data_IF_155473135729
#
_entry.id   IF_155473135729
#
_cell.length_a   1.000
_cell.length_b   1.000
_cell.length_c   1.000
_cell.angle_alpha   90.00
_cell.angle_beta   90.00
_cell.angle_gamma   90.00
#
_symmetry.space_group_name_H-M   'P 1'
#
loop_
_entity.id
_entity.type
_entity.pdbx_description
1 polymer ?
#
# COMPACT_ATOMS: atom_id res chain seq x y z
N UNK A 1 20.01 -22.33 -25.56
CA UNK A 1 19.47 -21.99 -24.08
C UNK A 1 20.50 -20.58 -23.69
N UNK A 2 19.45 -19.59 -24.36
CA UNK A 2 19.57 -18.04 -23.69
C UNK A 2 18.71 -17.39 -23.92
N UNK A 3 18.04 -17.08 -22.42
CA UNK A 3 16.62 -16.20 -22.47
C UNK A 3 17.55 -14.64 -22.22
N UNK A 4 17.44 -13.84 -22.94
CA UNK A 4 17.73 -12.48 -22.94
C UNK A 4 16.55 -11.68 -22.49
N UNK A 5 16.04 -11.76 -20.91
CA UNK A 5 15.21 -10.79 -20.34
C UNK A 5 16.18 -9.12 -19.98
N UNK A 6 16.34 -8.82 -21.61
CA UNK A 6 16.22 -7.45 -21.68
C UNK A 6 15.23 -6.62 -21.18
N UNK A 7 15.35 -6.52 -19.59
CA UNK A 7 14.58 -5.60 -18.97
C UNK A 7 15.06 -4.15 -19.08
N UNK A 8 14.66 -3.39 -19.81
CA UNK A 8 15.12 -2.00 -20.44
C UNK A 8 14.38 -1.50 -19.03
N UNK A 9 15.32 -1.36 -17.74
CA UNK A 9 14.71 -1.12 -16.71
C UNK A 9 14.83 0.64 -16.61
N UNK A 10 13.77 1.65 -17.43
CA UNK A 10 14.19 3.03 -17.37
C UNK A 10 14.57 2.99 -16.05
N UNK A 11 15.36 3.85 -15.65
CA UNK A 11 15.85 4.50 -14.38
C UNK A 11 14.93 5.27 -13.45
N UNK A 12 13.71 5.57 -13.98
CA UNK A 12 12.51 6.29 -13.25
C UNK A 12 11.31 5.04 -12.55
N UNK A 13 12.08 3.67 -12.19
CA UNK A 13 10.91 2.70 -11.70
C UNK A 13 11.13 3.28 -9.92
N UNK A 14 10.73 4.38 -9.77
CA UNK A 14 10.23 4.75 -8.82
C UNK A 14 8.66 3.28 -8.39
N UNK A 15 8.92 2.39 -7.54
CA UNK A 15 8.18 1.47 -7.38
C UNK A 15 6.61 1.69 -7.23
N UNK A 16 6.35 2.66 -7.12
CA UNK A 16 4.93 3.14 -6.43
C UNK A 16 4.10 2.05 -6.42
N UNK A 17 4.24 1.06 -5.48
CA UNK A 17 2.75 0.73 -4.84
C UNK A 17 1.70 1.18 -5.04
N UNK A 18 0.91 0.56 -5.82
CA UNK A 18 -0.85 1.03 -6.15
C UNK A 18 -1.44 0.28 -5.26
N UNK A 19 -2.14 0.82 -3.85
CA UNK A 19 -3.31 0.48 -3.02
C UNK A 19 -4.28 0.01 -4.01
N UNK A 20 -4.78 -1.23 -3.72
CA UNK A 20 -6.64 -1.72 -4.62
C UNK A 20 -7.42 -1.07 -4.04
N UNK A 21 -7.72 -1.23 -2.60
CA UNK A 21 -8.11 -1.35 -1.55
C UNK A 21 -8.44 -1.59 -0.18
N UNK A 22 -9.07 -1.16 0.51
CA UNK A 22 -9.50 -1.09 2.19
C UNK A 22 -9.86 -1.93 2.71
N UNK A 23 -9.61 -3.22 3.08
CA UNK A 23 -10.23 -4.19 3.61
C UNK A 23 -10.71 -3.83 5.38
N UNK A 24 -10.42 -3.12 6.30
CA UNK A 24 -10.50 -2.68 6.91
C UNK A 24 -10.67 -1.75 7.67
N UNK A 25 -11.05 -1.23 8.56
CA UNK A 25 -11.19 0.19 9.35
C UNK A 25 -10.57 -0.02 11.37
N UNK A 26 -9.87 0.43 11.57
CA UNK A 26 -9.70 -0.17 13.04
C UNK A 26 -8.73 1.36 13.73
N UNK A 27 -9.32 1.48 15.14
CA UNK A 27 -9.02 2.67 15.80
C UNK A 27 -8.14 1.81 17.28
N UNK A 28 -6.74 2.02 16.81
CA UNK A 28 -5.92 1.96 18.14
C UNK A 28 -5.99 2.47 19.06
N UNK A 29 -6.58 2.10 20.39
CA UNK A 29 -6.65 3.16 21.53
C UNK A 29 -5.47 3.20 22.47
N UNK A 30 -4.97 4.03 22.97
CA UNK A 30 -3.59 4.85 23.57
C UNK A 30 -3.81 5.08 24.81
N UNK A 31 -2.82 5.19 25.42
CA UNK A 31 -3.29 5.71 27.14
C UNK A 31 -3.10 7.54 26.43
N UNK A 32 -2.84 7.60 25.36
CA UNK A 32 -2.79 9.46 25.87
C UNK A 32 -3.71 9.69 23.87
N UNK A 33 -4.20 8.84 23.26
CA UNK A 33 -4.88 9.38 22.31
C UNK A 33 -5.41 8.00 21.41
N UNK A 34 -5.75 8.00 20.28
CA UNK A 34 -6.47 7.01 19.42
C UNK A 34 -5.78 7.70 17.92
N UNK A 35 -5.55 6.43 17.12
CA UNK A 35 -4.75 6.21 16.60
C UNK A 35 -5.54 5.47 14.89
N UNK A 36 -6.27 6.02 14.20
CA UNK A 36 -7.32 4.97 13.40
C UNK A 36 -5.64 4.57 12.09
N UNK A 37 -6.18 3.45 11.67
CA UNK A 37 -5.49 2.85 11.20
C UNK A 37 -6.50 1.56 9.70
N UNK A 38 -5.43 1.97 8.69
CA UNK A 38 -6.85 0.94 7.75
C UNK A 38 -5.84 -0.91 6.97
N UNK A 39 -6.43 -1.11 6.82
CA UNK A 39 -5.84 -2.31 6.18
C UNK A 39 -5.76 -2.35 4.34
N UNK A 40 -4.94 -2.06 4.12
CA UNK A 40 -4.40 -2.12 2.55
C UNK A 40 -4.11 -2.99 1.64
N UNK A 41 -4.95 -3.73 0.95
CA UNK A 41 -4.24 -4.49 -0.18
C UNK A 41 -3.49 -3.75 -1.46
N UNK A 42 -2.55 -4.35 -1.94
CA UNK A 42 -1.72 -3.68 -2.48
C UNK A 42 -1.62 -4.59 -4.34
N UNK A 43 -1.39 -3.80 -5.17
CA UNK A 43 -1.56 -3.90 -6.65
C UNK A 43 -0.73 -5.27 -7.08
N UNK A 44 0.74 -5.20 -6.51
CA UNK A 44 2.24 -5.76 -7.29
C UNK A 44 2.49 -6.70 -6.13
N UNK A 45 2.99 -6.74 -4.51
CA UNK A 45 3.29 -7.74 -3.90
C UNK A 45 2.24 -8.88 -3.92
N UNK A 46 2.58 -10.17 -4.35
CA UNK A 46 1.92 -11.31 -4.75
C UNK A 46 1.32 -11.55 -3.29
N UNK A 47 0.11 -12.28 -3.19
CA UNK A 47 -1.22 -12.85 -2.77
C UNK A 47 -1.39 -12.19 -1.35
N UNK A 48 0.07 -11.89 -0.41
CA UNK A 48 0.19 -11.71 0.78
C UNK A 48 0.55 -10.50 1.61
N UNK A 49 0.74 -9.36 0.96
CA UNK A 49 0.80 -8.18 2.01
C UNK A 49 -0.45 -7.02 2.02
N UNK A 50 -0.75 -7.74 3.05
CA UNK A 50 -1.99 -6.74 3.79
C UNK A 50 -1.36 -5.71 4.41
N UNK A 51 -1.18 -4.64 4.42
CA UNK A 51 -0.22 -4.18 5.25
C UNK A 51 -1.28 -2.57 6.14
N UNK A 52 -1.18 -2.36 7.25
CA UNK A 52 -2.00 -1.81 8.05
C UNK A 52 -1.30 -0.14 7.72
N UNK A 53 -1.99 0.81 7.37
CA UNK A 53 -1.73 2.47 7.31
C UNK A 53 -2.19 2.75 7.98
N UNK A 54 -1.72 4.06 8.28
CA UNK A 54 -2.21 5.27 8.76
C UNK A 54 -3.56 5.74 8.12
N UNK A 55 -4.78 5.82 8.33
CA UNK A 55 -5.88 6.40 7.88
C UNK A 55 -5.52 8.18 7.13
N UNK A 56 -4.61 8.80 8.13
CA UNK A 56 -4.83 9.61 7.67
C UNK A 56 -3.78 10.00 6.24
N UNK A 57 -2.62 9.19 5.95
CA UNK A 57 -1.94 9.48 5.15
C UNK A 57 -2.85 8.41 3.87
N UNK A 58 -2.84 7.38 4.20
CA UNK A 58 -4.22 6.91 2.97
C UNK A 58 -4.83 7.56 2.48
N UNK A 59 -5.62 8.60 3.63
CA UNK A 59 -6.81 9.75 2.58
C UNK A 59 -6.01 10.95 1.97
N UNK A 60 -4.48 11.15 2.26
CA UNK A 60 -4.31 12.06 1.75
C UNK A 60 -3.42 11.94 0.13
N UNK A 61 -3.29 10.21 0.46
CA UNK A 61 -2.48 10.21 -0.80
C UNK A 61 -3.23 9.10 -1.46
N UNK A 62 -4.25 8.58 -1.03
CA UNK A 62 -5.31 7.95 -2.10
C UNK A 62 -6.70 8.19 -1.66
N UNK A 63 -6.78 9.40 -1.84
CA UNK A 63 -8.44 9.78 -1.75
C UNK A 63 -9.29 8.60 -2.31
N UNK A 64 -9.09 8.30 -3.26
CA UNK A 64 -10.42 7.45 -4.35
C UNK A 64 -10.42 6.07 -3.29
N UNK A 65 -10.19 5.65 -2.08
CA UNK A 65 -10.11 4.53 -1.77
C UNK A 65 -10.91 4.99 -0.60
N UNK A 66 -11.27 5.87 0.29
CA UNK A 66 -12.11 6.28 0.80
C UNK A 66 -13.57 7.04 0.43
#
# INVERSE_FOLDING_TARGET
MRWALTIDLKEDITYMEQPIQILEHKVNVMRNGEIPSVLVKWQHHGDKELTYGLESYMREHFHDLF
#
